data_IF_392857847901
#
_entry.id   IF_392857847901
#
_cell.length_a   1.000
_cell.length_b   1.000
_cell.length_c   1.000
_cell.angle_alpha   90.00
_cell.angle_beta   90.00
_cell.angle_gamma   90.00
#
_symmetry.space_group_name_H-M   'P 1'
#
loop_
_entity.id
_entity.type
_entity.pdbx_description
1 polymer ?
#
# COMPACT_ATOMS: atom_id res chain seq x y z
N UNK A 1 71.54 -65.50 -30.52
CA UNK A 1 72.04 -63.71 -30.81
C UNK A 1 70.70 -63.43 -31.48
N UNK A 2 69.53 -62.84 -30.96
CA UNK A 2 68.90 -61.91 -31.28
C UNK A 2 67.76 -61.65 -30.41
N UNK A 3 68.08 -60.34 -29.68
CA UNK A 3 67.10 -59.24 -29.18
C UNK A 3 65.46 -59.17 -29.59
N UNK A 4 64.52 -59.44 -28.55
CA UNK A 4 63.69 -58.47 -27.75
C UNK A 4 62.80 -57.65 -28.43
N UNK A 5 61.95 -57.46 -27.63
CA UNK A 5 60.57 -56.32 -28.18
C UNK A 5 59.81 -56.17 -28.98
N UNK A 6 58.73 -55.76 -28.89
CA UNK A 6 57.67 -55.10 -28.04
C UNK A 6 56.25 -55.53 -27.72
N UNK A 7 56.04 -55.77 -27.00
CA UNK A 7 54.23 -56.40 -26.58
C UNK A 7 53.62 -55.09 -25.96
N UNK A 8 52.41 -54.87 -25.93
CA UNK A 8 51.62 -53.67 -25.79
C UNK A 8 50.33 -53.76 -26.51
N UNK A 9 49.38 -54.61 -26.14
CA UNK A 9 47.61 -54.40 -27.10
C UNK A 9 47.26 -53.42 -25.21
N UNK A 10 46.71 -52.59 -25.44
CA UNK A 10 45.74 -51.52 -24.11
C UNK A 10 45.25 -51.04 -24.54
N UNK A 11 44.20 -51.51 -24.16
CA UNK A 11 42.41 -50.88 -24.30
C UNK A 11 42.20 -50.01 -23.32
N UNK A 12 42.28 -48.99 -23.10
CA UNK A 12 41.45 -47.76 -22.14
C UNK A 12 40.76 -46.88 -22.90
N UNK A 13 39.12 -47.38 -22.66
CA UNK A 13 38.16 -46.89 -22.30
C UNK A 13 38.31 -45.21 -22.92
N UNK A 14 37.74 -44.16 -23.27
CA UNK A 14 37.42 -43.01 -23.47
C UNK A 14 36.41 -42.92 -22.14
N UNK A 15 37.01 -42.21 -21.29
CA UNK A 15 36.04 -41.72 -20.08
C UNK A 15 35.46 -40.13 -20.15
N UNK A 16 34.10 -40.59 -20.61
CA UNK A 16 32.88 -39.19 -21.07
C UNK A 16 32.89 -38.60 -19.41
N UNK A 17 33.41 -37.44 -19.86
CA UNK A 17 34.18 -36.24 -18.91
C UNK A 17 32.08 -35.75 -18.53
N UNK A 18 31.63 -36.10 -17.41
CA UNK A 18 30.28 -35.54 -16.85
C UNK A 18 30.45 -33.90 -16.75
N UNK A 19 30.45 -33.17 -17.05
CA UNK A 19 30.20 -31.82 -16.62
C UNK A 19 29.21 -31.69 -15.90
N UNK A 20 29.25 -31.95 -14.56
CA UNK A 20 28.24 -31.37 -13.54
C UNK A 20 28.29 -29.48 -13.79
N UNK A 21 27.53 -28.95 -14.36
CA UNK A 21 26.91 -27.38 -14.32
C UNK A 21 26.62 -27.54 -13.01
N UNK A 22 27.16 -27.14 -12.04
CA UNK A 22 26.47 -26.82 -10.60
C UNK A 22 25.92 -24.98 -11.20
N UNK A 23 24.17 -25.65 -11.56
CA UNK A 23 23.82 -24.75 -11.45
C UNK A 23 23.64 -23.76 -10.11
N UNK A 24 24.11 -22.55 -10.06
CA UNK A 24 24.16 -21.44 -9.29
C UNK A 24 22.37 -21.02 -8.90
N UNK A 25 22.05 -21.57 -8.13
CA UNK A 25 20.56 -21.54 -7.95
C UNK A 25 20.53 -19.69 -7.22
N UNK A 26 20.84 -19.03 -7.71
CA UNK A 26 20.36 -17.61 -7.28
C UNK A 26 18.75 -17.70 -6.79
N UNK A 27 18.93 -17.86 -5.82
CA UNK A 27 18.04 -17.77 -4.41
C UNK A 27 17.55 -16.38 -4.43
N UNK A 28 16.78 -15.93 -5.64
CA UNK A 28 15.74 -14.64 -5.09
C UNK A 28 15.31 -14.96 -3.91
N UNK A 29 15.28 -14.74 -2.86
CA UNK A 29 14.81 -14.37 -1.97
C UNK A 29 13.58 -13.03 -2.18
N UNK A 30 12.33 -13.41 -2.76
CA UNK A 30 11.73 -12.32 -2.55
C UNK A 30 11.05 -12.36 -1.56
N UNK A 31 11.69 -11.40 -0.73
CA UNK A 31 11.46 -11.23 0.86
C UNK A 31 10.01 -10.10 0.80
N UNK A 32 9.16 -10.66 1.25
CA UNK A 32 8.00 -9.73 2.17
C UNK A 32 6.92 -9.14 0.98
N UNK A 33 5.74 -9.84 0.84
CA UNK A 33 4.73 -9.15 0.27
C UNK A 33 4.07 -8.61 1.01
N UNK A 34 4.48 -7.65 2.13
CA UNK A 34 3.52 -6.77 2.60
C UNK A 34 3.83 -5.51 2.62
N UNK A 35 3.90 -4.65 1.14
CA UNK A 35 4.14 -3.22 0.87
C UNK A 35 3.17 -2.63 0.76
N UNK A 36 3.23 -1.74 1.00
CA UNK A 36 2.18 -0.34 1.00
C UNK A 36 1.67 -0.27 -0.57
N UNK A 37 0.03 -0.53 -0.63
CA UNK A 37 -0.41 0.35 -1.85
C UNK A 37 -1.15 1.89 -1.70
N UNK A 38 -1.21 2.26 -2.44
CA UNK A 38 -1.71 3.35 -2.92
C UNK A 38 -1.90 4.17 -3.81
N UNK A 39 -3.40 4.84 -3.59
CA UNK A 39 -3.61 5.79 -5.26
C UNK A 39 -3.03 7.15 -5.87
N UNK A 40 -2.28 7.16 -6.06
CA UNK A 40 -1.60 8.55 -6.51
C UNK A 40 -2.37 9.35 -7.90
N UNK A 41 -2.39 10.37 -8.26
CA UNK A 41 -3.08 10.96 -9.17
C UNK A 41 -1.81 11.81 -9.88
N UNK A 42 -1.56 12.06 -11.17
CA UNK A 42 -0.46 12.25 -11.66
C UNK A 42 -0.54 14.24 -11.23
N UNK A 43 -1.86 14.63 -10.76
CA UNK A 43 -1.73 16.65 -9.68
C UNK A 43 -2.75 16.33 -8.81
N UNK A 44 -2.33 16.94 -7.64
CA UNK A 44 -3.59 16.79 -6.29
C UNK A 44 -4.08 18.60 -6.22
N UNK A 45 -3.72 18.72 -7.63
CA UNK A 45 -4.59 20.29 -7.33
C UNK A 45 -4.80 21.22 -9.05
N UNK A 46 -5.41 19.89 -10.20
CA UNK A 46 -6.52 19.87 -11.07
C UNK A 46 -7.19 21.54 -11.23
N UNK A 47 -7.40 22.42 -12.48
CA UNK A 47 -8.45 22.90 -12.90
C UNK A 47 -9.62 22.09 -12.81
N UNK A 48 -10.58 22.80 -13.32
CA UNK A 48 -12.40 22.12 -13.14
C UNK A 48 -12.43 22.10 -14.85
N UNK A 49 -12.80 20.58 -14.84
CA UNK A 49 -12.70 19.42 -15.90
C UNK A 49 -11.75 19.08 -16.45
N UNK A 50 -10.64 19.55 -16.06
CA UNK A 50 -9.18 18.93 -16.53
C UNK A 50 -9.24 17.51 -16.48
N UNK A 51 -8.81 16.50 -17.35
CA UNK A 51 -8.42 15.49 -17.05
C UNK A 51 -7.42 15.25 -15.63
N UNK A 52 -7.48 14.06 -15.42
CA UNK A 52 -6.39 13.63 -14.27
C UNK A 52 -6.37 11.74 -14.09
N UNK A 53 -4.74 11.61 -13.90
CA UNK A 53 -4.29 10.25 -14.40
C UNK A 53 -4.51 9.79 -12.62
N UNK A 54 -5.17 8.69 -12.49
CA UNK A 54 -5.26 8.15 -11.26
C UNK A 54 -4.40 6.80 -11.22
N UNK A 55 -3.14 6.61 -10.84
CA UNK A 55 -2.17 5.37 -10.89
C UNK A 55 -2.09 4.65 -9.44
N UNK A 56 -2.34 3.31 -9.68
CA UNK A 56 -1.90 2.31 -8.55
C UNK A 56 -1.02 1.95 -8.49
N UNK A 57 -0.28 2.11 -7.27
CA UNK A 57 1.05 1.59 -6.78
C UNK A 57 1.30 0.89 -5.66
N UNK A 58 1.97 0.02 -5.72
CA UNK A 58 2.90 -1.05 -4.76
C UNK A 58 4.44 -1.05 -4.43
N UNK A 59 4.84 -1.56 -3.38
CA UNK A 59 6.25 -0.74 -2.80
C UNK A 59 6.53 -0.83 -1.33
N UNK A 60 7.85 0.06 -1.54
CA UNK A 60 8.21 -0.15 0.28
C UNK A 60 8.72 1.66 -0.09
N UNK A 61 9.01 2.04 0.80
CA UNK A 61 9.49 3.33 1.13
C UNK A 61 9.10 4.34 0.29
N UNK A 62 7.60 4.27 0.14
CA UNK A 62 7.01 5.38 -0.72
C UNK A 62 7.63 5.37 -2.36
N UNK A 63 8.28 4.17 -2.54
CA UNK A 63 8.31 3.64 -4.05
C UNK A 63 7.41 2.64 -4.31
N UNK A 64 6.95 2.60 -5.42
CA UNK A 64 6.24 1.43 -5.56
C UNK A 64 6.08 1.26 -7.12
N UNK A 65 6.15 0.21 -7.70
CA UNK A 65 5.76 -0.40 -9.20
C UNK A 65 4.68 -0.36 -9.47
N UNK A 66 3.99 0.07 -10.92
CA UNK A 66 2.66 0.17 -11.44
C UNK A 66 1.85 -1.15 -11.36
N UNK A 67 0.50 -0.90 -10.62
CA UNK A 67 -0.46 -2.08 -10.25
C UNK A 67 -1.29 -2.34 -11.55
N UNK A 68 -1.71 -2.52 -12.25
CA UNK A 68 -2.96 -2.99 -12.73
C UNK A 68 -4.25 -2.34 -12.37
N UNK A 69 -4.58 -1.58 -12.90
CA UNK A 69 -6.40 -0.88 -12.61
C UNK A 69 -7.70 -1.15 -13.21
N UNK A 70 -8.51 -1.76 -12.36
CA UNK A 70 -9.55 -2.04 -13.49
C UNK A 70 -10.56 -3.05 -12.66
N UNK A 71 -11.84 -3.36 -13.18
CA UNK A 71 -12.31 -4.10 -12.81
C UNK A 71 -12.10 -5.44 -11.75
N UNK A 72 -11.72 -6.06 -12.55
CA UNK A 72 -11.33 -7.46 -11.72
C UNK A 72 -10.48 -7.54 -10.12
N UNK A 73 -10.04 -6.43 -9.93
CA UNK A 73 -9.23 -5.75 -8.61
C UNK A 73 -10.48 -5.09 -7.52
N UNK A 74 -11.32 -4.24 -8.38
CA UNK A 74 -11.81 -3.27 -7.66
C UNK A 74 -13.20 -4.05 -7.39
N UNK A 75 -13.52 -4.05 -5.83
CA UNK A 75 -14.69 -4.32 -5.33
C UNK A 75 -15.64 -2.94 -5.84
N UNK A 76 -14.89 -1.86 -5.50
CA UNK A 76 -15.74 -0.61 -5.51
C UNK A 76 -14.65 0.60 -6.13
N UNK A 77 -15.27 1.75 -6.74
CA UNK A 77 -14.29 2.52 -6.80
C UNK A 77 -15.58 3.93 -6.99
N UNK A 78 -15.36 5.07 -6.19
CA UNK A 78 -16.20 5.67 -5.65
C UNK A 78 -15.31 6.97 -5.56
N UNK A 79 -16.40 8.57 -5.79
CA UNK A 79 -16.00 9.45 -6.10
C UNK A 79 -17.01 10.59 -4.82
N UNK A 80 -16.58 10.91 -4.35
CA UNK A 80 -16.99 11.80 -2.97
C UNK A 80 -16.52 13.40 -3.30
N UNK A 81 -17.91 14.53 -3.47
CA UNK A 81 -17.69 15.80 -3.62
C UNK A 81 -18.77 16.04 -2.94
N UNK A 82 -19.03 17.74 -2.85
CA UNK A 82 -19.77 18.41 -2.30
C UNK A 82 -21.37 17.95 -3.22
N UNK A 83 -21.22 17.48 -4.32
CA UNK A 83 -22.43 16.95 -4.98
C UNK A 83 -22.64 15.86 -4.87
N UNK A 84 -22.45 14.97 -3.82
CA UNK A 84 -22.79 13.84 -3.15
C UNK A 84 -21.62 12.64 -3.67
N UNK A 85 -22.12 11.36 -3.82
CA UNK A 85 -21.06 10.03 -4.06
C UNK A 85 -21.72 9.67 -5.67
N UNK A 86 -20.42 9.71 -6.19
CA UNK A 86 -20.54 8.79 -7.42
C UNK A 86 -19.79 7.33 -7.82
N UNK A 87 -20.64 6.29 -7.88
CA UNK A 87 -19.91 5.23 -8.31
C UNK A 87 -19.26 5.24 -10.04
N UNK A 88 -18.17 4.71 -9.60
CA UNK A 88 -17.09 4.90 -10.86
C UNK A 88 -16.59 3.45 -11.37
N UNK A 89 -16.79 2.43 -10.27
CA UNK A 89 -16.46 0.92 -10.87
C UNK A 89 -16.81 0.72 -12.26
N UNK A 90 -17.91 1.04 -12.53
CA UNK A 90 -18.54 0.30 -13.68
C UNK A 90 -17.79 1.04 -15.19
N UNK A 91 -16.78 2.29 -14.61
CA UNK A 91 -16.20 2.88 -15.84
C UNK A 91 -14.85 2.18 -15.69
N UNK A 92 -14.40 1.75 -14.98
CA UNK A 92 -13.09 0.63 -15.14
C UNK A 92 -13.13 -0.48 -16.03
N UNK A 93 -11.78 -0.36 -16.69
CA UNK A 93 -11.48 -1.59 -17.70
C UNK A 93 -12.10 -2.89 -17.21
N UNK A 94 -12.15 -3.70 -17.83
CA UNK A 94 -12.66 -4.94 -17.64
C UNK A 94 -11.18 -6.21 -17.71
N UNK A 95 -10.33 -5.23 -17.23
CA UNK A 95 -8.54 -5.80 -17.69
C UNK A 95 -7.99 -5.15 -16.78
N UNK A 96 -6.48 -5.58 -16.29
CA UNK A 96 -5.42 -5.38 -15.54
C UNK A 96 -4.48 -4.89 -16.02
N UNK A 97 -4.71 -4.50 -17.80
CA UNK A 97 -3.52 -4.05 -18.68
C UNK A 97 -3.27 -2.37 -18.47
N UNK A 98 -3.97 -1.95 -17.60
CA UNK A 98 -3.14 -0.47 -17.83
C UNK A 98 -3.15 -0.47 -16.15
N UNK A 99 -2.10 0.43 -15.76
CA UNK A 99 -1.81 1.09 -14.44
C UNK A 99 -2.31 2.19 -13.52
N UNK A 100 -3.39 2.58 -14.72
CA UNK A 100 -3.98 4.17 -14.30
C UNK A 100 -5.34 4.18 -15.14
N UNK A 101 -6.28 5.37 -14.71
CA UNK A 101 -8.01 5.33 -15.13
C UNK A 101 -7.16 7.04 -15.37
N UNK A 102 -8.17 7.34 -16.31
CA UNK A 102 -8.68 8.85 -16.15
C UNK A 102 -10.00 9.58 -15.82
N UNK A 103 -9.73 10.27 -14.63
CA UNK A 103 -10.93 11.08 -14.67
C UNK A 103 -11.33 12.82 -14.55
N UNK A 104 -12.24 12.79 -14.82
CA UNK A 104 -12.41 14.73 -14.96
C UNK A 104 -13.63 15.07 -13.90
N UNK A 105 -12.83 16.07 -13.00
CA UNK A 105 -13.86 16.43 -12.13
C UNK A 105 -14.85 17.38 -12.51
N UNK A 106 -15.50 17.44 -12.87
CA UNK A 106 -16.72 18.39 -13.64
C UNK A 106 -17.39 19.73 -12.24
N UNK A 107 -16.75 19.80 -10.93
CA UNK A 107 -16.88 21.06 -10.55
C UNK A 107 -15.31 21.04 -8.97
N UNK A 108 -15.65 22.07 -8.50
CA UNK A 108 -14.56 22.48 -8.01
C UNK A 108 -14.54 21.98 -6.28
N UNK A 109 -13.60 22.11 -5.49
CA UNK A 109 -13.99 21.63 -3.98
C UNK A 109 -12.88 20.29 -3.93
N UNK A 110 -12.81 19.77 -2.73
CA UNK A 110 -12.79 18.76 -2.20
C UNK A 110 -12.86 17.56 -2.75
N UNK A 111 -12.15 16.25 -3.18
CA UNK A 111 -12.62 15.22 -4.78
C UNK A 111 -11.69 14.36 -3.63
N UNK A 112 -12.79 13.07 -2.99
CA UNK A 112 -12.30 11.99 -2.61
C UNK A 112 -12.32 10.89 -3.15
N UNK A 113 -11.48 10.29 -3.33
CA UNK A 113 -11.44 8.89 -4.55
C UNK A 113 -11.25 7.78 -3.38
N UNK A 114 -11.95 6.82 -3.62
CA UNK A 114 -12.13 5.96 -2.76
C UNK A 114 -12.09 4.58 -3.35
N UNK A 115 -11.19 3.71 -3.68
CA UNK A 115 -11.13 2.24 -3.82
C UNK A 115 -11.10 1.23 -2.90
N UNK A 116 -11.94 0.41 -2.96
CA UNK A 116 -12.01 -0.47 -2.13
C UNK A 116 -11.37 -2.39 -3.03
N UNK A 117 -10.85 -2.76 -2.52
CA UNK A 117 -10.56 -4.22 -3.45
C UNK A 117 -11.04 -5.43 -3.29
N UNK A 118 -11.18 -5.93 -4.02
CA UNK A 118 -11.63 -7.57 -3.85
C UNK A 118 -10.09 -8.44 -2.81
N UNK A 119 -9.91 -9.25 -2.41
CA UNK A 119 -9.78 -9.61 -1.43
C UNK A 119 -8.30 -10.57 -2.44
N UNK A 120 -7.60 -10.50 -1.70
CA UNK A 120 -6.05 -11.08 -2.41
C UNK A 120 -5.68 -12.38 -0.92
N UNK A 121 -4.66 -13.07 -1.53
CA UNK A 121 -4.79 -14.46 -0.56
C UNK A 121 -3.26 -14.51 -0.37
N UNK A 122 -2.20 -14.67 0.94
CA UNK A 122 -1.37 -14.72 1.23
C UNK A 122 -0.64 -16.15 2.12
N UNK A 123 -0.13 -16.42 1.92
CA UNK A 123 1.05 -17.64 3.35
C UNK A 123 1.97 -17.24 3.08
N UNK A 124 2.71 -16.69 4.37
CA UNK A 124 4.04 -16.16 5.36
C UNK A 124 4.42 -17.49 5.69
N UNK A 125 5.58 -17.80 5.98
CA UNK A 125 6.35 -18.02 7.02
C UNK A 125 6.34 -17.96 8.31
N UNK A 126 6.57 -18.25 8.89
CA UNK A 126 6.65 -18.13 10.76
C UNK A 126 7.32 -16.56 10.75
N UNK A 127 8.51 -16.99 10.66
CA UNK A 127 9.34 -15.65 10.82
C UNK A 127 8.90 -14.13 9.99
N UNK A 128 8.75 -14.14 8.52
CA UNK A 128 7.96 -13.51 8.00
C UNK A 128 7.05 -13.16 8.48
N UNK A 129 5.56 -13.49 8.79
CA UNK A 129 4.56 -13.24 9.70
C UNK A 129 4.71 -12.23 10.64
N UNK A 130 5.23 -13.01 11.70
CA UNK A 130 5.76 -12.40 12.34
C UNK A 130 6.30 -11.04 13.02
N UNK A 131 7.86 -11.00 11.40
CA UNK A 131 8.30 -10.24 11.67
C UNK A 131 7.43 -8.50 10.90
N UNK A 132 6.39 -8.88 9.95
CA UNK A 132 4.92 -8.04 9.38
C UNK A 132 4.15 -7.60 10.81
N UNK A 133 3.63 -8.77 11.04
CA UNK A 133 2.93 -8.32 12.56
C UNK A 133 3.14 -7.43 13.53
N UNK A 134 5.16 -7.50 14.02
CA UNK A 134 5.86 -6.15 14.73
C UNK A 134 5.64 -5.11 14.06
N UNK A 135 6.44 -4.58 13.01
CA UNK A 135 6.30 -3.87 11.76
C UNK A 135 4.81 -2.98 11.20
N UNK A 136 3.69 -3.43 11.37
CA UNK A 136 2.26 -3.27 11.54
C UNK A 136 1.66 -2.67 13.04
N UNK A 137 2.83 -2.87 14.04
CA UNK A 137 1.94 -2.90 15.20
C UNK A 137 0.87 -3.94 15.84
N UNK A 138 1.03 -4.93 15.33
CA UNK A 138 -0.13 -5.84 15.10
C UNK A 138 -0.21 -6.82 16.47
N UNK A 139 0.41 -6.28 17.89
CA UNK A 139 1.07 -7.04 18.70
C UNK A 139 0.01 -7.79 19.56
N UNK A 140 -1.41 -7.39 19.43
CA UNK A 140 -2.86 -8.35 19.50
C UNK A 140 -2.99 -9.56 18.42
N UNK A 141 -2.60 -9.71 17.45
CA UNK A 141 -2.41 -10.96 16.72
C UNK A 141 -0.68 -11.52 17.01
N UNK A 142 -0.17 -11.01 17.06
CA UNK A 142 1.21 -11.88 17.78
C UNK A 142 1.01 -12.52 18.86
N UNK A 143 0.58 -11.77 20.21
CA UNK A 143 -0.32 -12.31 21.17
C UNK A 143 -0.99 -13.76 21.07
N UNK A 144 -1.90 -13.41 20.32
CA UNK A 144 -3.23 -14.54 19.92
C UNK A 144 -2.48 -15.68 19.29
N UNK A 145 -1.66 -15.31 17.94
CA UNK A 145 -0.85 -16.61 17.76
C UNK A 145 -0.12 -17.61 19.06
N UNK A 146 0.62 -16.73 19.80
CA UNK A 146 1.59 -17.56 20.94
C UNK A 146 0.75 -18.28 21.74
N UNK A 147 -0.48 -17.46 21.80
CA UNK A 147 -1.53 -18.40 23.11
C UNK A 147 -2.40 -19.34 22.33
N UNK A 148 -2.13 -19.78 20.79
CA UNK A 148 -2.75 -20.50 20.57
C UNK A 148 -1.76 -21.84 20.30
N UNK A 149 -0.46 -21.92 20.12
CA UNK A 149 0.45 -22.49 19.73
C UNK A 149 1.11 -22.12 18.49
N UNK A 150 0.75 -21.22 17.87
CA UNK A 150 0.53 -20.73 15.96
C UNK A 150 2.15 -20.21 16.10
N UNK A 151 2.54 -19.66 16.85
CA UNK A 151 3.37 -18.84 16.99
C UNK A 151 5.04 -18.91 15.68
N UNK A 152 5.10 -20.49 15.83
CA UNK A 152 6.08 -21.06 14.68
C UNK A 152 5.39 -21.61 13.78
N UNK A 153 4.29 -21.56 13.32
CA UNK A 153 3.05 -22.35 11.80
C UNK A 153 3.50 -20.79 11.10
N UNK A 154 3.07 -21.13 9.49
CA UNK A 154 3.06 -20.34 8.59
C UNK A 154 1.83 -19.07 9.13
N UNK A 155 2.08 -18.01 8.29
CA UNK A 155 0.56 -16.96 8.91
C UNK A 155 -0.15 -17.11 7.26
N UNK A 156 -1.59 -17.47 7.21
CA UNK A 156 -2.22 -17.41 6.27
C UNK A 156 -3.52 -16.41 6.25
N UNK A 157 -3.04 -15.23 5.19
CA UNK A 157 -3.74 -14.04 5.21
C UNK A 157 -4.86 -13.80 4.18
N UNK A 158 -6.12 -13.90 4.33
CA UNK A 158 -6.78 -12.98 3.38
C UNK A 158 -6.72 -11.55 3.29
N UNK A 159 -6.50 -10.88 2.42
CA UNK A 159 -6.43 -9.11 2.46
C UNK A 159 -6.85 -8.26 1.74
N UNK A 160 -7.41 -6.78 1.62
CA UNK A 160 -8.38 -6.04 1.39
C UNK A 160 -7.28 -4.90 1.69
N UNK A 161 -7.76 -3.91 0.39
CA UNK A 161 -7.11 -2.75 0.68
C UNK A 161 -8.40 -1.91 0.49
N UNK A 162 -8.21 -0.98 1.55
CA UNK A 162 -9.20 0.46 1.52
C UNK A 162 -8.00 1.91 1.11
N UNK A 163 -8.12 2.13 0.41
CA UNK A 163 -7.71 3.14 -0.41
C UNK A 163 -8.04 4.89 -0.85
N UNK A 164 -7.95 5.57 -0.21
CA UNK A 164 -7.93 6.66 -0.50
C UNK A 164 -7.08 7.67 -0.95
N UNK A 165 -7.52 8.93 -2.06
CA UNK A 165 -6.69 9.87 -2.40
C UNK A 165 -7.52 11.45 -2.77
N UNK A 166 -7.15 12.36 -1.80
CA UNK A 166 -8.01 13.69 -2.03
C UNK A 166 -7.05 14.62 -2.86
N UNK A 167 -8.24 15.34 -4.08
CA UNK A 167 -7.67 16.04 -4.58
C UNK A 167 -8.37 17.63 -4.44
N UNK A 168 -7.49 18.81 -4.77
CA UNK A 168 -8.59 20.05 -4.89
C UNK A 168 -8.51 19.99 -6.09
N UNK A 169 -9.63 20.20 -6.74
CA UNK A 169 -10.24 20.92 -7.87
C UNK A 169 -10.23 22.25 -7.81
N UNK A 170 -10.05 23.13 -8.96
CA UNK A 170 -9.91 24.46 -9.17
C UNK A 170 -10.03 25.41 -7.58
N UNK A 171 -8.63 24.82 -6.71
CA UNK A 171 -8.28 25.50 -5.92
C UNK A 171 -9.46 25.62 -4.86
N UNK A 172 -10.50 25.07 -4.69
CA UNK A 172 -11.10 25.51 -3.95
C UNK A 172 -11.43 23.92 -2.38
N UNK A 173 -11.63 24.54 -1.39
CA UNK A 173 -11.59 23.08 -0.78
C UNK A 173 -12.97 23.25 0.28
N UNK A 174 -13.55 22.37 0.53
CA UNK A 174 -14.66 22.30 1.30
C UNK A 174 -14.97 20.56 2.29
N UNK A 175 -15.76 20.35 3.04
CA UNK A 175 -15.97 19.47 4.20
C UNK A 175 -15.69 17.97 3.38
N UNK A 176 -15.59 17.98 2.19
CA UNK A 176 -15.72 16.70 1.52
C UNK A 176 -14.47 16.05 1.55
N UNK A 177 -13.41 16.50 1.92
CA UNK A 177 -11.69 15.74 2.66
C UNK A 177 -12.60 15.12 3.58
N UNK A 178 -13.36 15.22 4.72
CA UNK A 178 -13.15 14.26 5.88
C UNK A 178 -14.66 13.12 5.66
N UNK A 179 -15.44 13.30 4.36
CA UNK A 179 -16.27 12.30 4.14
C UNK A 179 -16.06 10.82 4.73
N UNK A 180 -16.54 10.13 5.26
CA UNK A 180 -16.81 8.27 5.37
C UNK A 180 -16.78 7.93 4.35
N UNK A 181 -16.14 7.40 3.52
CA UNK A 181 -16.88 6.16 2.16
C UNK A 181 -17.39 5.26 2.86
N UNK A 182 -17.24 4.94 4.25
CA UNK A 182 -18.18 3.68 4.64
C UNK A 182 -16.79 2.05 4.53
N UNK A 183 -15.45 2.56 4.45
CA UNK A 183 -14.70 1.57 4.25
C UNK A 183 -14.69 0.60 5.61
N UNK A 184 -14.20 -0.66 5.22
CA UNK A 184 -14.06 -1.28 6.42
C UNK A 184 -12.76 -1.23 7.07
N UNK A 185 -11.79 -0.55 6.58
CA UNK A 185 -10.60 -0.31 7.41
C UNK A 185 -10.54 1.29 6.61
N UNK A 186 -10.91 2.28 7.76
CA UNK A 186 -11.13 3.86 6.94
C UNK A 186 -10.53 4.43 7.85
N UNK A 187 -9.58 5.91 7.14
CA UNK A 187 -8.26 6.90 7.73
C UNK A 187 -9.18 8.56 7.25
N UNK A 188 -9.76 9.37 8.20
CA UNK A 188 -10.84 10.09 7.67
C UNK A 188 -10.13 11.40 8.44
N UNK A 189 -9.57 12.45 7.64
CA UNK A 189 -9.00 13.73 7.97
C UNK A 189 -9.93 14.31 8.89
N UNK A 190 -9.98 14.96 9.79
CA UNK A 190 -10.38 15.38 10.95
C UNK A 190 -10.52 16.70 10.16
N UNK A 191 -9.39 17.39 9.64
CA UNK A 191 -9.34 18.65 8.93
C UNK A 191 -8.86 18.92 7.55
N UNK A 192 -9.11 19.63 6.56
CA UNK A 192 -8.15 19.33 5.44
C UNK A 192 -6.82 19.76 5.39
N UNK A 193 -6.40 18.11 5.03
CA UNK A 193 -4.85 17.83 5.16
C UNK A 193 -3.75 18.71 3.56
N UNK A 194 -5.11 19.27 2.67
CA UNK A 194 -4.14 20.00 1.48
C UNK A 194 -4.11 21.90 2.58
N UNK A 195 -4.59 21.89 3.48
CA UNK A 195 -4.51 23.14 3.35
C UNK A 195 -3.50 23.39 4.58
N UNK A 196 -2.91 22.08 5.14
CA UNK A 196 -1.61 22.54 6.10
C UNK A 196 -0.37 23.11 5.30
N UNK A 197 0.51 23.28 6.10
CA UNK A 197 1.74 24.18 5.59
C UNK A 197 2.88 23.28 6.62
N UNK A 198 4.25 23.43 6.66
CA UNK A 198 5.31 22.88 6.84
C UNK A 198 4.80 23.31 8.57
N UNK A 199 5.21 22.10 9.36
CA UNK A 199 5.28 22.78 10.70
C UNK A 199 3.49 22.18 11.35
N UNK A 200 2.64 22.37 10.38
CA UNK A 200 1.27 21.88 10.65
C UNK A 200 0.93 20.46 11.30
N UNK A 201 -0.65 20.67 11.77
CA UNK A 201 -0.59 19.03 12.28
C UNK A 201 -2.02 18.72 11.65
N UNK A 202 -1.22 17.07 11.24
CA UNK A 202 -2.19 16.29 10.32
C UNK A 202 -3.28 15.62 11.31
N UNK A 203 -4.50 15.67 11.64
CA UNK A 203 -5.27 14.82 12.31
C UNK A 203 -5.88 14.00 11.91
N UNK A 204 -6.19 12.79 12.11
CA UNK A 204 -7.08 11.73 11.34
C UNK A 204 -7.86 11.03 12.65
N UNK A 205 -9.09 10.31 11.96
CA UNK A 205 -9.13 9.52 12.61
C UNK A 205 -9.43 8.08 11.87
N UNK A 206 -9.08 7.09 12.51
CA UNK A 206 -9.48 5.48 12.07
C UNK A 206 -10.59 4.76 12.52
N UNK A 207 -11.11 4.23 11.74
CA UNK A 207 -12.40 3.68 11.90
C UNK A 207 -12.21 2.26 11.23
N UNK A 208 -12.66 1.19 12.13
CA UNK A 208 -13.08 0.03 11.47
C UNK A 208 -14.46 -0.49 11.60
N UNK A 209 -14.79 -0.96 10.58
CA UNK A 209 -16.73 -0.87 10.66
C UNK A 209 -17.36 -0.40 11.16
N UNK A 210 -16.86 1.19 10.87
CA UNK A 210 -17.65 2.60 11.29
C UNK A 210 -17.51 2.96 13.03
N UNK A 211 -16.64 2.14 13.32
CA UNK A 211 -16.36 2.48 14.64
C UNK A 211 -14.82 2.84 14.96
N UNK A 212 -14.58 3.73 16.23
CA UNK A 212 -13.33 4.17 16.63
C UNK A 212 -12.79 3.01 16.39
N UNK A 213 -11.27 3.05 16.34
CA UNK A 213 -10.21 1.71 16.35
C UNK A 213 -8.97 2.58 17.39
N UNK A 214 -9.09 2.14 18.40
CA UNK A 214 -7.79 2.18 18.90
C UNK A 214 -6.65 1.69 19.38
N UNK A 215 -5.30 2.17 19.57
CA UNK A 215 -4.14 1.59 20.11
C UNK A 215 -3.63 1.10 18.66
N UNK A 216 -4.02 1.37 17.13
CA UNK A 216 -3.77 1.28 15.59
C UNK A 216 -2.51 2.07 15.56
N UNK A 217 -1.56 1.78 14.76
CA UNK A 217 -0.61 1.91 14.21
C UNK A 217 -0.40 2.74 13.25
N UNK A 218 -0.19 4.20 12.89
CA UNK A 218 -0.69 4.93 11.69
C UNK A 218 0.68 5.87 11.61
N UNK A 219 0.94 5.27 10.37
CA UNK A 219 2.42 5.64 9.46
C UNK A 219 2.48 6.99 8.30
N UNK A 220 2.72 7.97 8.91
CA UNK A 220 2.83 8.72 7.70
C UNK A 220 3.99 9.31 7.09
N UNK A 221 3.50 8.61 5.87
CA UNK A 221 5.19 8.81 4.89
C UNK A 221 5.29 9.48 3.61
N UNK A 222 6.28 10.57 3.66
CA UNK A 222 6.31 11.58 3.08
C UNK A 222 8.06 11.13 2.65
N UNK A 223 8.13 11.66 0.92
CA UNK A 223 9.32 11.00 0.32
C UNK A 223 10.08 12.27 -0.54
N UNK A 224 10.74 13.00 -0.36
CA UNK A 224 11.54 13.82 -0.97
C UNK A 224 13.18 13.83 -1.57
N UNK A 225 13.22 13.37 -3.07
CA UNK A 225 13.93 13.10 -3.73
C UNK A 225 14.35 11.29 -2.59
N UNK A 226 15.76 11.07 -2.99
CA UNK A 226 16.18 10.09 -1.78
C UNK A 226 16.18 10.32 -0.13
N UNK A 227 15.11 11.34 0.28
CA UNK A 227 14.95 11.19 1.76
C UNK A 227 13.62 9.96 2.12
N UNK A 228 13.75 9.21 2.50
CA UNK A 228 12.05 8.87 3.03
C UNK A 228 12.11 9.76 4.66
N UNK A 229 10.93 10.07 4.52
CA UNK A 229 10.24 10.42 6.17
C UNK A 229 8.91 9.27 6.44
N UNK A 230 9.52 8.47 7.91
CA UNK A 230 8.21 8.00 8.41
C UNK A 230 7.87 8.15 9.44
N UNK A 231 6.34 9.03 9.58
CA UNK A 231 6.18 9.77 11.20
C UNK A 231 5.19 8.27 11.54
N UNK A 232 5.18 7.88 12.72
CA UNK A 232 4.96 7.12 13.77
C UNK A 232 4.08 7.27 14.54
N UNK A 233 2.63 7.10 14.78
CA UNK A 233 1.66 7.92 15.96
C UNK A 233 0.97 6.45 16.44
N UNK A 234 0.63 6.51 16.77
CA UNK A 234 -0.96 5.35 17.74
C UNK A 234 -2.39 6.40 17.97
N UNK A 235 -3.54 5.81 17.40
CA UNK A 235 -4.61 5.95 17.46
C UNK A 235 -5.33 6.00 19.33
N UNK A 236 -5.65 6.81 19.93
CA UNK A 236 -6.03 7.12 20.83
C UNK A 236 -7.45 6.24 21.01
N UNK A 237 -8.18 6.09 22.62
CA UNK A 237 -9.84 5.91 22.29
C UNK A 237 -10.83 6.27 21.13
N UNK A 238 -10.81 7.52 21.03
CA UNK A 238 -11.80 8.22 19.69
C UNK A 238 -11.07 7.68 18.66
N UNK A 239 -10.15 6.71 18.41
CA UNK A 239 -9.45 6.25 16.90
C UNK A 239 -8.36 7.65 16.47
N UNK A 240 -8.30 8.51 17.23
CA UNK A 240 -7.55 9.63 16.72
C UNK A 240 -6.37 9.68 16.74
N UNK A 241 -5.27 10.07 15.68
CA UNK A 241 -4.17 10.53 16.26
C UNK A 241 -3.65 11.22 15.25
N UNK A 242 -2.93 12.31 15.62
CA UNK A 242 -2.43 13.70 15.44
C UNK A 242 -0.78 13.67 15.42
N UNK A 243 -0.42 14.26 14.12
CA UNK A 243 1.16 13.90 13.20
C UNK A 243 1.48 15.27 12.85
N UNK A 244 2.57 15.87 13.25
CA UNK A 244 3.45 17.57 12.95
C UNK A 244 3.79 16.73 11.44
N UNK A 245 3.29 17.06 10.33
CA UNK A 245 4.05 17.18 8.82
C UNK A 245 5.41 18.50 9.15
N UNK A 246 6.75 18.05 8.86
CA UNK A 246 7.52 18.92 8.89
C UNK A 246 7.64 19.41 7.21
N UNK A 247 7.30 19.04 6.45
CA UNK A 247 7.68 19.44 4.84
C UNK A 247 6.71 19.50 4.23
N UNK A 248 6.73 20.14 3.02
CA UNK A 248 5.55 20.19 2.05
C UNK A 248 5.78 19.05 0.74
N UNK A 249 4.54 18.48 0.00
CA UNK A 249 4.75 17.89 -1.18
C UNK A 249 4.10 16.78 -0.57
N UNK A 250 3.89 14.98 -1.30
CA UNK A 250 3.20 14.45 -1.02
C UNK A 250 3.11 13.10 -0.42
N UNK A 251 2.30 13.33 0.53
CA UNK A 251 2.11 12.44 1.83
C UNK A 251 0.84 11.30 1.50
N UNK A 252 1.69 10.08 2.66
CA UNK A 252 0.54 9.15 2.32
C UNK A 252 0.22 8.44 3.76
N UNK A 253 -0.61 8.60 4.60
CA UNK A 253 -1.14 7.70 5.95
C UNK A 253 -1.59 5.98 5.43
N UNK A 254 -0.92 5.60 6.16
CA UNK A 254 -1.26 3.76 6.47
C UNK A 254 -1.38 3.78 7.73
N UNK A 255 -2.34 2.09 7.29
CA UNK A 255 -2.62 1.74 8.47
C UNK A 255 -3.07 0.11 8.70
N UNK A 256 -2.94 -0.74 9.29
CA UNK A 256 -3.08 -2.15 8.95
C UNK A 256 -3.78 -2.58 10.23
N UNK A 257 -5.31 -3.62 9.87
CA UNK A 257 -5.67 -3.81 10.82
C UNK A 257 -6.05 -5.28 10.71
N UNK A 258 -5.63 -6.50 11.28
CA UNK A 258 -6.29 -7.72 11.12
C UNK A 258 -6.93 -8.41 12.39
N UNK A 259 -7.62 -9.33 11.94
CA UNK A 259 -8.45 -9.89 12.26
C UNK A 259 -8.80 -11.53 12.45
N UNK A 260 -8.89 -12.42 13.25
CA UNK A 260 -9.00 -13.86 12.93
C UNK A 260 -10.20 -14.37 11.68
N UNK A 261 -9.78 -15.05 10.56
CA UNK A 261 -10.77 -15.53 9.91
C UNK A 261 -11.75 -16.47 10.35
N UNK A 262 -12.89 -15.87 9.97
CA UNK A 262 -14.26 -17.08 10.20
C UNK A 262 -14.93 -17.65 9.78
N UNK A 263 -14.52 -17.86 8.44
CA UNK A 263 -15.45 -18.51 7.41
C UNK A 263 -15.32 -19.71 7.07
N UNK A 264 -14.05 -20.71 7.43
CA UNK A 264 -13.56 -21.63 7.44
C UNK A 264 -12.85 -21.85 5.57
N UNK A 265 -12.64 -20.98 5.85
CA UNK A 265 -12.19 -20.91 4.32
C UNK A 265 -10.38 -21.68 4.20
N UNK A 266 -9.96 -21.90 5.38
CA UNK A 266 -8.09 -22.28 5.11
C UNK A 266 -7.27 -20.92 5.58
N UNK A 267 -7.82 -19.95 5.87
CA UNK A 267 -7.38 -18.83 6.20
C UNK A 267 -7.21 -18.87 7.77
N UNK A 268 -6.13 -18.16 8.33
CA UNK A 268 -5.85 -17.77 9.73
C UNK A 268 -6.65 -16.43 10.37
N UNK A 269 -6.14 -15.30 9.17
CA UNK A 269 -6.47 -14.33 9.41
C UNK A 269 -7.01 -13.01 7.80
N UNK A 270 -8.09 -12.07 8.22
CA UNK A 270 -8.65 -11.25 7.81
C UNK A 270 -7.84 -9.94 7.62
N UNK A 271 -6.65 -9.37 7.14
CA UNK A 271 -6.38 -8.58 6.81
C UNK A 271 -6.70 -7.51 6.10
N UNK A 272 -6.69 -5.90 6.73
CA UNK A 272 -7.16 -4.83 6.05
C UNK A 272 -6.11 -3.85 5.81
N UNK A 273 -6.01 -3.04 5.13
CA UNK A 273 -4.71 -2.12 4.84
C UNK A 273 -5.59 -0.58 4.21
N UNK A 274 -5.23 0.20 5.48
CA UNK A 274 -5.88 1.57 4.86
C UNK A 274 -4.89 2.45 4.23
N UNK A 275 -5.14 3.35 3.35
CA UNK A 275 -4.09 3.96 2.82
C UNK A 275 -5.23 5.52 2.52
N UNK A 276 -4.66 6.66 2.69
CA UNK A 276 -4.79 8.10 2.09
C UNK A 276 -4.07 8.83 1.18
N UNK A 277 -3.54 8.93 0.30
CA UNK A 277 -2.76 10.46 -0.18
C UNK A 277 -3.47 11.49 -0.55
N UNK A 278 -2.66 12.66 -0.39
CA UNK A 278 -2.89 13.92 -0.49
C UNK A 278 -1.44 14.42 -0.41
N UNK A 279 -1.90 15.70 -1.14
CA UNK A 279 -0.75 16.57 -1.34
C UNK A 279 -1.05 17.77 -0.33
N UNK A 280 -0.09 18.36 0.44
CA UNK A 280 0.60 19.26 1.21
C UNK A 280 1.24 20.32 0.38
N UNK A 281 0.67 21.72 0.32
CA UNK A 281 1.09 22.64 -0.91
C UNK A 281 1.97 23.12 -0.76
N UNK A 282 3.08 23.38 -1.09
CA UNK A 282 4.33 24.26 -1.34
C UNK A 282 3.88 25.33 -0.42
N UNK A 283 4.49 26.51 0.34
CA UNK A 283 4.44 27.43 1.04
C UNK A 283 4.49 28.44 -0.52
N UNK A 284 3.31 29.21 -1.22
CA UNK A 284 3.91 30.23 -2.38
C UNK A 284 4.42 31.03 -2.27
N UNK A 285 5.41 30.66 -3.04
CA UNK A 285 7.11 32.02 -3.05
C UNK A 285 6.73 33.35 -2.68
N UNK A 286 6.84 33.27 -1.56
CA UNK A 286 7.33 35.31 -1.50
C UNK A 286 7.43 35.90 -2.42
N UNK A 287 6.62 36.31 -3.59
CA UNK A 287 7.36 37.14 -4.81
C UNK A 287 8.21 38.45 -3.88
N UNK A 288 9.47 38.46 -4.36
CA UNK A 288 9.90 39.31 -3.33
C UNK A 288 9.63 40.32 -4.86
N UNK A 289 8.97 41.85 -3.69
CA UNK A 289 8.59 42.41 -4.87
C UNK A 289 10.47 43.75 -5.25
N UNK A 290 10.21 43.87 -7.07
CA UNK A 290 11.21 43.74 -7.71
C UNK A 290 11.53 45.74 -7.06
#
# INVERSE_FOLDING_TARGET
>A
MQQERVGALDVSTRCHMNKWFFSAVLWLATAAQAHEFWMVPDRFSPPVRSEVELALRVGENFVGDPVGFGRPMAESLRWFSRGGEVVLTPQLPDHLAQDSVALAFDRPGAQLIALDTQPFTITLSADTFNAYLREEGLERVLAQRKAAGQYAQPGRERYRRHVKTLLRVGDQSDASFGVRAGQTLEIVPLADPQRLRPGGSLSLQVLFNGAPLEGALVKVWNQRGAQLNVLRTRTDAAGRSTTTLPWAGVWMASVVHMVPATDQQGWDWDSHWGNLTFEMPLAPAQRRPL
#
